data_IF_386086308434
#
_entry.id   IF_386086308434
#
_cell.length_a   1.000
_cell.length_b   1.000
_cell.length_c   1.000
_cell.angle_alpha   90.00
_cell.angle_beta   90.00
_cell.angle_gamma   90.00
#
_symmetry.space_group_name_H-M   'P 1'
#
loop_
_entity.id
_entity.type
_entity.pdbx_description
1 polymer ?
#
# COMPACT_ATOMS: atom_id res chain seq x y z
N UNK A 1 12.94 -7.22 -22.58
CA UNK A 1 14.09 -6.61 -21.30
C UNK A 1 15.02 -7.72 -21.47
N UNK A 2 16.61 -7.50 -21.15
CA UNK A 2 17.59 -8.03 -20.70
C UNK A 2 17.52 -9.17 -19.32
N UNK A 3 18.02 -9.89 -19.49
CA UNK A 3 18.22 -11.01 -17.89
C UNK A 3 18.90 -9.92 -16.89
N UNK A 4 19.60 -8.99 -16.90
CA UNK A 4 20.42 -8.34 -16.18
C UNK A 4 19.39 -7.57 -15.30
N UNK A 5 18.17 -6.86 -16.01
CA UNK A 5 17.09 -6.16 -15.39
C UNK A 5 16.28 -7.38 -13.99
N UNK A 6 16.14 -8.29 -14.68
CA UNK A 6 15.65 -9.19 -13.79
C UNK A 6 16.48 -9.43 -12.40
N UNK A 7 17.44 -9.60 -12.72
CA UNK A 7 18.51 -9.85 -12.16
C UNK A 7 18.60 -8.44 -10.86
N UNK A 8 18.38 -7.26 -11.43
CA UNK A 8 18.74 -6.25 -10.33
C UNK A 8 17.26 -5.90 -9.53
N UNK A 9 16.17 -6.52 -9.87
CA UNK A 9 15.14 -6.21 -8.87
C UNK A 9 14.99 -7.00 -7.68
N UNK A 10 15.49 -8.47 -8.14
CA UNK A 10 14.93 -9.56 -7.40
C UNK A 10 15.63 -8.96 -5.89
N UNK A 11 16.99 -8.54 -5.43
CA UNK A 11 16.95 -8.26 -3.77
C UNK A 11 15.73 -7.39 -3.54
N UNK A 12 15.10 -6.66 -4.32
CA UNK A 12 14.06 -5.16 -4.09
C UNK A 12 12.53 -6.03 -3.73
N UNK A 13 12.54 -7.32 -4.34
CA UNK A 13 11.47 -8.27 -3.99
C UNK A 13 11.41 -8.51 -2.86
N UNK A 14 12.57 -9.59 -2.94
CA UNK A 14 13.18 -9.99 -1.22
C UNK A 14 12.79 -9.07 -0.17
N UNK A 15 13.13 -7.95 -0.38
CA UNK A 15 13.08 -7.12 0.61
C UNK A 15 11.68 -7.28 1.22
N UNK A 16 11.07 -6.58 0.11
CA UNK A 16 8.86 -6.66 0.19
C UNK A 16 8.60 -7.11 0.78
N UNK A 17 9.01 -8.94 0.34
CA UNK A 17 8.29 -9.67 0.99
C UNK A 17 8.96 -9.89 2.17
N UNK A 18 9.67 -9.63 2.28
CA UNK A 18 10.33 -10.22 3.98
C UNK A 18 9.81 -9.16 4.85
N UNK A 19 9.84 -7.49 4.50
CA UNK A 19 8.98 -6.51 5.12
C UNK A 19 7.68 -6.94 5.77
N UNK A 20 7.05 -7.44 4.20
CA UNK A 20 5.42 -8.05 4.50
C UNK A 20 5.01 -9.19 5.58
N UNK A 21 6.27 -10.37 5.43
CA UNK A 21 5.93 -10.94 6.72
C UNK A 21 6.03 -10.34 8.29
N UNK A 22 7.39 -9.45 8.48
CA UNK A 22 7.13 -8.71 9.48
C UNK A 22 6.36 -7.59 10.22
N UNK A 23 5.34 -7.24 8.74
CA UNK A 23 4.09 -6.54 9.13
C UNK A 23 3.30 -7.32 9.21
N UNK A 24 2.46 -8.37 9.23
CA UNK A 24 1.73 -9.55 9.25
C UNK A 24 2.22 -10.11 11.38
N UNK A 25 3.31 -9.77 11.10
CA UNK A 25 3.63 -10.31 12.94
C UNK A 25 3.55 -8.98 13.79
N UNK A 26 2.91 -7.37 13.24
CA UNK A 26 2.81 -6.72 14.22
C UNK A 26 4.54 -5.62 14.36
N UNK A 27 5.26 -6.56 13.65
CA UNK A 27 6.74 -5.89 13.71
C UNK A 27 6.85 -3.98 12.93
N UNK A 28 5.84 -3.28 13.49
CA UNK A 28 6.13 -2.36 12.18
C UNK A 28 6.61 -1.48 11.75
N UNK A 29 7.93 -1.17 12.75
CA UNK A 29 9.13 -0.52 12.95
C UNK A 29 9.57 -1.45 12.22
N UNK A 30 9.94 -2.05 12.28
CA UNK A 30 11.09 -2.99 11.74
C UNK A 30 10.47 -3.42 10.23
N UNK A 31 9.45 -3.33 10.06
CA UNK A 31 8.91 -3.55 8.20
C UNK A 31 8.77 -2.00 8.15
N UNK A 32 8.57 -0.94 8.55
CA UNK A 32 8.75 -0.18 7.89
C UNK A 32 10.15 0.53 7.27
N UNK A 33 11.07 -0.03 8.12
CA UNK A 33 12.52 0.27 8.19
C UNK A 33 13.11 -0.43 6.71
N UNK A 34 12.85 -1.80 6.63
CA UNK A 34 12.98 -2.46 5.73
C UNK A 34 12.26 -2.00 4.41
N UNK A 35 11.06 -1.66 4.24
CA UNK A 35 10.35 -1.37 2.71
C UNK A 35 11.15 0.00 2.59
N UNK A 36 11.37 0.76 3.50
CA UNK A 36 12.32 2.21 3.21
C UNK A 36 13.37 1.85 2.81
N UNK A 37 14.70 1.09 3.02
CA UNK A 37 15.04 0.43 2.41
C UNK A 37 15.08 -0.37 0.95
N UNK A 38 14.53 -1.16 0.66
CA UNK A 38 13.78 -1.34 -0.76
C UNK A 38 13.12 0.15 -1.56
N UNK A 39 12.91 0.81 -1.05
CA UNK A 39 12.71 2.19 -2.25
C UNK A 39 13.71 2.83 -2.43
N UNK A 40 14.52 3.13 -1.16
CA UNK A 40 16.17 3.92 -1.46
C UNK A 40 16.89 2.76 -2.70
N UNK A 41 16.74 1.38 -2.53
CA UNK A 41 17.08 0.73 -3.40
C UNK A 41 16.28 0.79 -4.99
N UNK A 42 14.93 1.19 -5.38
CA UNK A 42 14.24 1.29 -6.77
C UNK A 42 15.00 2.45 -6.98
N UNK A 43 15.37 3.82 -5.79
CA UNK A 43 15.83 5.24 -6.80
C UNK A 43 17.20 4.54 -7.41
N UNK A 44 18.33 3.91 -6.41
CA UNK A 44 19.53 3.90 -7.14
C UNK A 44 19.59 3.19 -8.46
N UNK A 45 18.45 1.99 -8.35
CA UNK A 45 18.19 1.25 -10.29
C UNK A 45 18.02 2.34 -10.99
N UNK A 46 17.45 3.24 -10.44
CA UNK A 46 16.55 4.53 -11.78
C UNK A 46 17.69 4.99 -12.08
N UNK A 47 18.66 5.82 -11.19
CA UNK A 47 19.73 6.77 -11.63
C UNK A 47 20.67 5.61 -12.21
N UNK A 48 21.11 4.27 -12.44
CA UNK A 48 21.67 3.63 -12.99
C UNK A 48 21.08 3.46 -14.74
N UNK A 49 20.07 2.83 -15.03
CA UNK A 49 19.65 2.98 -16.27
C UNK A 49 19.41 4.58 -16.88
N UNK A 50 19.32 5.79 -16.42
CA UNK A 50 19.73 6.57 -16.57
C UNK A 50 20.68 7.00 -17.12
N UNK A 51 21.95 7.23 -16.56
CA UNK A 51 23.20 7.24 -16.76
C UNK A 51 24.09 5.85 -18.30
N UNK A 52 23.11 5.14 -18.32
CA UNK A 52 23.52 3.97 -19.60
C UNK A 52 23.14 4.68 -20.69
N UNK A 53 21.58 5.01 -20.75
CA UNK A 53 20.99 5.44 -22.01
C UNK A 53 21.74 6.78 -22.82
N UNK A 54 22.08 7.52 -21.72
CA UNK A 54 22.88 8.86 -22.26
C UNK A 54 24.10 8.70 -22.63
N UNK A 55 24.88 7.24 -23.05
CA UNK A 55 26.20 7.06 -23.21
C UNK A 55 26.32 7.15 -24.92
N UNK A 56 25.20 6.43 -25.75
CA UNK A 56 25.18 6.61 -27.39
C UNK A 56 24.45 7.53 -27.71
N UNK A 57 24.07 8.95 -27.61
CA UNK A 57 23.17 10.19 -28.09
C UNK A 57 24.74 11.00 -28.17
N UNK A 58 24.84 11.74 -29.25
CA UNK A 58 26.02 12.80 -29.23
C UNK A 58 25.29 13.99 -28.42
N UNK A 59 26.59 14.57 -27.76
CA UNK A 59 26.41 15.29 -26.55
C UNK A 59 25.36 16.72 -26.58
N UNK A 60 23.92 16.56 -26.22
CA UNK A 60 23.17 17.94 -26.18
C UNK A 60 23.77 18.66 -24.93
N UNK A 61 24.59 19.83 -24.50
CA UNK A 61 25.09 20.70 -23.41
C UNK A 61 23.93 20.88 -22.73
N UNK A 62 23.25 20.01 -21.58
CA UNK A 62 22.82 20.50 -20.70
C UNK A 62 23.12 20.65 -19.52
N UNK A 63 23.12 21.97 -18.81
CA UNK A 63 23.41 22.56 -17.78
C UNK A 63 22.50 21.93 -16.61
N UNK A 64 23.00 20.66 -15.95
CA UNK A 64 22.21 20.78 -14.60
C UNK A 64 22.79 20.94 -13.27
N UNK A 65 21.87 21.79 -12.55
CA UNK A 65 22.16 22.35 -11.02
C UNK A 65 22.62 20.84 -10.04
N UNK A 66 23.67 21.12 -8.66
CA UNK A 66 23.51 20.17 -7.90
C UNK A 66 22.92 20.31 -6.86
N UNK A 67 22.47 19.16 -6.26
CA UNK A 67 22.07 18.95 -4.79
C UNK A 67 22.17 17.67 -4.66
N UNK A 68 22.46 16.34 -3.94
CA UNK A 68 22.09 15.72 -2.82
C UNK A 68 23.06 14.92 -2.25
N UNK A 69 23.44 15.37 -1.02
CA UNK A 69 24.55 14.27 -0.89
C UNK A 69 24.04 13.27 0.63
N UNK A 70 23.90 11.73 0.47
CA UNK A 70 23.57 11.16 0.87
C UNK A 70 24.73 10.12 1.94
N UNK A 71 23.87 10.00 3.34
CA UNK A 71 24.69 9.46 4.42
C UNK A 71 24.46 7.80 4.13
N UNK A 72 25.36 7.34 4.04
CA UNK A 72 25.06 5.48 4.21
C UNK A 72 24.75 4.94 5.47
N UNK A 73 23.26 4.74 6.21
CA UNK A 73 22.92 3.90 7.16
C UNK A 73 23.34 2.53 7.20
N UNK A 74 23.61 2.17 7.94
CA UNK A 74 23.73 0.74 8.23
C UNK A 74 22.64 0.05 8.89
N UNK A 75 22.43 -0.82 8.68
CA UNK A 75 21.18 -2.24 8.42
C UNK A 75 20.77 -1.87 9.99
N UNK A 76 20.01 -1.71 10.78
CA UNK A 76 19.30 -2.12 12.36
C UNK A 76 19.34 -3.65 12.43
N UNK A 77 20.00 -4.49 13.19
CA UNK A 77 19.96 -5.35 13.70
C UNK A 77 18.64 -5.18 15.12
N UNK A 78 17.50 -5.86 14.67
CA UNK A 78 16.12 -5.68 15.50
C UNK A 78 15.85 -6.87 16.57
N UNK A 79 15.97 -7.42 17.81
CA UNK A 79 15.42 -8.64 18.17
C UNK A 79 13.91 -8.75 17.89
N UNK A 80 13.81 -9.93 17.96
CA UNK A 80 12.34 -10.42 17.76
C UNK A 80 11.62 -11.00 18.58
N UNK A 81 10.86 -9.92 19.32
CA UNK A 81 9.72 -10.32 20.47
C UNK A 81 8.39 -10.62 19.80
N UNK A 82 8.10 -11.39 20.39
CA UNK A 82 6.94 -12.27 19.79
C UNK A 82 5.50 -11.83 20.32
N UNK A 83 4.61 -11.15 19.21
CA UNK A 83 3.41 -10.92 19.99
C UNK A 83 2.76 -12.07 20.19
N UNK A 84 2.10 -11.36 21.81
CA UNK A 84 0.35 -12.76 22.04
C UNK A 84 -0.56 -12.34 21.43
N UNK A 85 -1.17 -13.58 20.52
CA UNK A 85 -1.67 -13.76 19.87
C UNK A 85 -3.40 -13.63 21.12
N UNK A 86 -3.89 -12.65 21.03
CA UNK A 86 -5.17 -12.65 21.96
C UNK A 86 -6.03 -13.28 20.85
N UNK A 87 -6.82 -14.24 21.28
CA UNK A 87 -7.81 -15.00 21.12
C UNK A 87 -9.16 -13.61 20.82
N UNK A 88 -9.65 -13.14 19.76
CA UNK A 88 -10.72 -12.57 19.58
C UNK A 88 -12.44 -13.39 20.20
N UNK A 89 -12.51 -12.58 21.42
CA UNK A 89 -13.90 -13.05 21.95
C UNK A 89 -14.56 -12.40 20.77
N UNK A 90 -15.58 -12.88 20.69
CA UNK A 90 -16.78 -11.86 19.47
C UNK A 90 -17.87 -11.29 20.23
N UNK A 91 -17.63 -10.03 20.25
CA UNK A 91 -18.10 -8.94 21.05
C UNK A 91 -19.23 -8.59 20.19
N UNK A 92 -20.37 -8.87 20.23
CA UNK A 92 -21.35 -8.18 18.94
C UNK A 92 -22.19 -6.85 19.14
N UNK A 93 -20.96 -5.56 19.42
CA UNK A 93 -21.19 -4.33 19.27
C UNK A 93 -20.06 -3.94 18.77
N UNK A 94 -19.17 -4.78 17.94
CA UNK A 94 -18.44 -3.56 17.17
C UNK A 94 -18.42 -3.31 16.00
N UNK A 95 -19.32 -2.20 15.59
CA UNK A 95 -18.96 -1.56 14.62
C UNK A 95 -17.61 -1.38 13.70
N UNK A 96 -16.81 -2.62 14.07
CA UNK A 96 -15.76 -2.56 12.96
C UNK A 96 -15.54 -2.56 11.42
N UNK A 97 -15.05 -1.96 11.20
CA UNK A 97 -14.76 -0.89 9.77
C UNK A 97 -14.37 -2.21 9.10
N UNK A 98 -14.26 -2.88 8.10
CA UNK A 98 -13.41 -4.13 7.44
C UNK A 98 -12.03 -3.09 7.13
N UNK A 99 -10.82 -3.65 7.40
CA UNK A 99 -9.50 -2.75 7.06
C UNK A 99 -8.49 -4.02 6.81
N UNK A 100 -8.41 -3.84 5.18
CA UNK A 100 -7.06 -4.77 4.59
C UNK A 100 -5.76 -4.41 4.72
N UNK A 101 -5.26 -5.72 5.53
CA UNK A 101 -4.52 -5.72 6.34
C UNK A 101 -3.32 -6.62 6.19
N UNK A 102 -3.66 -7.16 4.60
CA UNK A 102 -2.40 -8.02 3.99
C UNK A 102 -1.49 -7.36 3.12
N UNK A 103 -0.47 -7.52 3.26
CA UNK A 103 0.94 -6.97 2.42
C UNK A 103 0.73 -7.55 1.38
N UNK A 104 1.22 -6.09 0.04
CA UNK A 104 0.84 -7.24 -0.94
C UNK A 104 2.05 -7.67 -1.31
N UNK A 105 2.17 -8.92 -2.08
CA UNK A 105 3.51 -10.10 -2.02
C UNK A 105 3.67 -10.24 -3.56
N UNK A 106 5.13 -10.02 -4.01
CA UNK A 106 5.29 -10.21 -5.67
C UNK A 106 6.02 -11.32 -5.66
N UNK A 107 5.14 -12.09 -6.17
CA UNK A 107 5.47 -13.41 -6.41
C UNK A 107 6.48 -13.91 -7.54
N UNK A 108 7.20 -15.01 -7.51
CA UNK A 108 8.62 -14.71 -8.93
C UNK A 108 7.43 -14.84 -10.20
N UNK A 109 6.39 -15.55 -10.42
CA UNK A 109 5.67 -15.30 -11.18
C UNK A 109 5.36 -13.51 -11.98
N UNK A 110 5.43 -12.94 -11.22
CA UNK A 110 5.23 -11.52 -11.39
C UNK A 110 6.47 -11.08 -11.79
N UNK A 111 7.32 -11.44 -11.85
CA UNK A 111 8.74 -10.99 -11.86
C UNK A 111 9.16 -11.84 -13.34
N UNK A 112 8.78 -12.69 -13.32
CA UNK A 112 9.18 -13.69 -14.29
C UNK A 112 8.48 -13.58 -16.32
N UNK A 113 6.65 -13.33 -15.36
CA UNK A 113 5.80 -13.01 -16.78
C UNK A 113 5.21 -11.83 -17.04
N UNK A 114 5.11 -11.19 -16.18
CA UNK A 114 4.60 -9.75 -16.38
C UNK A 114 5.37 -8.45 -16.80
N UNK A 115 6.98 -8.63 -16.58
CA UNK A 115 7.75 -7.84 -17.04
C UNK A 115 7.60 -6.45 -15.91
N UNK A 116 7.55 -6.95 -14.59
CA UNK A 116 6.63 -5.76 -13.02
C UNK A 116 7.15 -4.93 -13.24
N UNK A 117 6.81 -3.77 -14.03
CA UNK A 117 7.33 -2.66 -14.22
C UNK A 117 7.96 -1.93 -12.92
N UNK A 118 9.28 -0.74 -12.84
CA UNK A 118 9.75 0.16 -12.02
C UNK A 118 8.24 0.75 -11.50
N UNK A 119 7.46 1.22 -11.86
CA UNK A 119 6.35 2.10 -11.46
C UNK A 119 5.22 0.89 -10.55
N UNK A 120 5.19 -0.27 -10.57
CA UNK A 120 4.44 -1.18 -10.20
C UNK A 120 5.01 -1.74 -9.18
N UNK A 121 6.45 -2.47 -8.97
CA UNK A 121 7.26 -2.20 -7.77
C UNK A 121 7.39 -0.96 -6.97
N UNK A 122 7.18 0.41 -7.17
CA UNK A 122 7.09 1.47 -6.11
C UNK A 122 5.97 1.50 -5.74
N UNK A 123 4.96 1.42 -6.52
CA UNK A 123 3.15 1.30 -5.87
C UNK A 123 3.01 0.75 -5.25
N UNK A 124 3.57 -1.00 -5.10
CA UNK A 124 3.16 -2.06 -3.84
C UNK A 124 4.16 -1.56 -2.92
N UNK A 125 5.59 -1.10 -2.72
CA UNK A 125 6.67 -0.47 -2.07
C UNK A 125 5.88 0.35 -0.85
N UNK A 126 5.07 1.61 -1.87
CA UNK A 126 4.02 2.51 -1.07
C UNK A 126 3.21 2.12 -0.78
N UNK A 127 2.26 0.90 -1.43
CA UNK A 127 1.25 0.59 0.07
C UNK A 127 1.43 -0.46 0.72
N UNK A 128 2.87 -1.26 0.99
CA UNK A 128 3.22 -1.76 2.15
C UNK A 128 3.56 -0.54 3.01
N UNK A 129 4.39 0.51 2.77
CA UNK A 129 4.91 1.40 3.90
C UNK A 129 3.31 1.96 4.32
N UNK A 130 2.20 2.32 3.22
CA UNK A 130 1.27 2.99 3.96
C UNK A 130 0.32 2.16 4.65
N UNK A 131 -0.30 0.96 4.30
CA UNK A 131 -0.45 -0.01 5.15
C UNK A 131 0.65 -0.10 6.76
N UNK A 132 1.96 -0.36 6.36
CA UNK A 132 2.92 -0.67 8.20
C UNK A 132 2.18 0.96 8.75
N UNK A 133 2.43 2.48 8.62
CA UNK A 133 1.87 3.26 9.05
C UNK A 133 0.44 3.36 9.76
N UNK A 134 -0.39 2.57 8.58
CA UNK A 134 -1.74 2.84 9.28
C UNK A 134 -2.13 1.84 10.28
N UNK A 135 -1.60 0.80 9.92
CA UNK A 135 -1.70 -0.58 10.88
C UNK A 135 -1.19 0.03 12.90
N UNK A 136 -0.01 0.27 12.32
CA UNK A 136 0.72 0.79 13.36
C UNK A 136 0.16 1.54 14.52
N UNK A 137 -0.87 2.82 13.66
CA UNK A 137 -1.70 3.85 13.82
C UNK A 137 -2.95 2.71 15.22
N UNK A 138 -3.15 1.80 14.60
CA UNK A 138 -4.50 0.96 15.03
C UNK A 138 -3.99 0.41 15.93
N UNK A 139 -3.03 -0.58 16.33
CA UNK A 139 -2.71 -1.36 16.71
C UNK A 139 -1.30 -0.96 17.82
N UNK A 140 -0.80 0.14 17.70
CA UNK A 140 0.19 0.69 18.23
C UNK A 140 -0.37 1.33 20.12
N UNK A 141 0.21 0.06 20.84
CA UNK A 141 -0.66 0.44 22.44
C UNK A 141 -0.58 1.77 22.87
N UNK A 142 0.71 2.71 22.62
CA UNK A 142 1.22 3.71 23.60
C UNK A 142 1.00 4.54 22.72
N UNK A 143 0.41 4.72 21.75
CA UNK A 143 0.26 6.00 20.45
C UNK A 143 -0.23 7.17 21.26
N UNK A 144 0.54 8.06 21.70
CA UNK A 144 -0.36 9.15 21.97
C UNK A 144 -1.26 10.05 21.20
N UNK A 145 -2.42 10.61 21.07
CA UNK A 145 -3.27 10.73 19.64
C UNK A 145 -2.78 11.62 18.50
N UNK A 146 -1.75 12.68 19.34
CA UNK A 146 -0.77 13.36 18.61
C UNK A 146 -0.14 12.36 17.57
N UNK A 147 0.40 11.06 18.09
CA UNK A 147 1.18 10.18 17.42
C UNK A 147 0.58 9.47 16.56
N UNK A 148 -0.51 8.82 16.83
CA UNK A 148 -1.87 7.71 16.02
C UNK A 148 -2.26 9.06 14.68
N UNK A 149 -2.51 10.23 14.78
CA UNK A 149 -2.99 11.20 13.98
C UNK A 149 -1.69 11.43 13.01
N UNK A 150 -0.48 11.38 13.59
CA UNK A 150 0.31 11.71 12.55
C UNK A 150 0.78 10.70 11.44
N UNK A 151 0.70 9.30 12.03
CA UNK A 151 0.93 7.88 11.37
C UNK A 151 -0.39 8.06 10.28
N UNK A 152 -1.66 8.03 10.60
CA UNK A 152 -2.59 8.27 9.77
C UNK A 152 -2.65 9.17 8.48
N UNK A 153 -2.10 10.34 8.69
CA UNK A 153 -1.76 11.49 7.67
C UNK A 153 -0.46 11.02 6.71
N UNK A 154 0.41 9.92 7.25
CA UNK A 154 1.61 9.93 6.84
C UNK A 154 0.77 8.32 5.60
N UNK A 155 0.25 7.60 6.36
CA UNK A 155 -0.60 6.53 5.52
C UNK A 155 -0.75 7.14 4.59
N UNK A 156 -2.35 7.92 4.59
CA UNK A 156 -2.79 8.39 3.88
C UNK A 156 -2.65 9.46 2.43
N UNK A 157 -1.15 10.13 2.76
CA UNK A 157 -0.78 10.76 1.74
C UNK A 157 -0.18 9.54 0.47
N UNK A 158 0.93 8.45 1.51
CA UNK A 158 1.39 7.23 0.44
C UNK A 158 0.32 6.71 0.21
N UNK A 159 -1.14 5.72 0.18
CA UNK A 159 -1.90 5.64 -0.61
C UNK A 159 -2.22 6.34 -1.46
N UNK A 160 -2.51 7.54 -1.31
CA UNK A 160 -2.85 8.26 -2.18
C UNK A 160 -2.03 8.69 -3.42
N UNK A 161 -0.77 8.82 -3.19
CA UNK A 161 0.56 8.48 -4.28
C UNK A 161 0.68 7.25 -4.77
N UNK A 162 0.58 5.82 -4.00
CA UNK A 162 0.34 4.60 -4.60
C UNK A 162 -0.79 4.52 -5.72
N UNK A 163 -1.80 5.09 -5.45
CA UNK A 163 -2.98 5.20 -6.07
C UNK A 163 -2.88 6.02 -7.25
N UNK A 164 -2.22 7.30 -7.45
CA UNK A 164 -1.89 8.10 -8.55
C UNK A 164 -1.24 7.17 -9.25
N UNK A 165 0.76 6.78 -9.52
CA UNK A 165 0.88 5.24 -9.74
C UNK A 165 0.67 4.62 -9.94
N UNK A 166 -0.97 3.89 -10.00
CA UNK A 166 -1.28 2.81 -10.55
C UNK A 166 -2.25 3.00 -11.73
N UNK A 167 -3.13 4.19 -11.70
CA UNK A 167 -3.90 5.03 -12.74
C UNK A 167 -2.97 5.01 -13.93
N UNK A 168 -1.78 5.46 -13.70
CA UNK A 168 -0.69 5.96 -14.65
C UNK A 168 -0.28 4.73 -15.55
N UNK A 169 0.00 3.61 -14.76
CA UNK A 169 0.25 2.44 -15.32
C UNK A 169 -1.07 1.51 -15.89
N UNK A 170 -2.01 1.62 -15.07
CA UNK A 170 -2.91 0.13 -15.67
C UNK A 170 -2.40 -1.48 -15.02
N UNK A 171 -1.53 -1.57 -14.74
CA UNK A 171 -0.81 -2.42 -14.06
C UNK A 171 -1.45 -3.25 -13.23
N UNK A 172 -1.82 -2.79 -11.88
CA UNK A 172 -2.06 -3.13 -10.55
C UNK A 172 -3.63 -4.31 -10.66
N UNK A 173 -3.47 -5.33 -10.04
CA UNK A 173 -4.57 -5.98 -9.59
C UNK A 173 -6.15 -5.09 -8.75
N UNK A 174 -7.32 -5.59 -9.74
CA UNK A 174 -8.08 -4.71 -9.08
C UNK A 174 -8.12 -4.84 -7.72
N UNK A 175 -7.77 -5.85 -6.65
CA UNK A 175 -7.92 -6.43 -5.10
C UNK A 175 -6.92 -4.64 -4.93
N UNK A 176 -6.14 -4.93 -5.63
CA UNK A 176 -4.70 -4.01 -4.65
C UNK A 176 -5.44 -2.35 -4.99
N UNK A 177 -6.38 -2.30 -6.24
CA UNK A 177 -7.11 -1.05 -5.56
C UNK A 177 -8.36 -0.77 -5.14
N UNK A 178 -9.25 -1.62 -5.03
CA UNK A 178 -10.08 -2.12 -3.53
C UNK A 178 -9.59 -1.49 -2.50
N UNK A 179 -8.41 -2.35 -2.19
CA UNK A 179 -7.70 -2.22 -0.21
C UNK A 179 -6.99 -0.95 -0.66
N UNK A 180 -6.59 -0.04 -1.72
CA UNK A 180 -6.04 1.67 -1.54
C UNK A 180 -7.53 1.94 -1.07
N UNK A 181 -8.39 1.89 -1.50
CA UNK A 181 -10.03 2.66 -1.76
C UNK A 181 -10.30 2.43 -0.29
N UNK A 182 -10.63 1.62 -0.21
CA UNK A 182 -11.18 1.17 0.95
C UNK A 182 -10.00 1.29 2.59
N UNK A 183 -9.26 1.15 2.65
CA UNK A 183 -7.97 1.80 3.76
C UNK A 183 -8.27 3.36 3.81
N UNK A 184 -8.00 4.06 2.13
CA UNK A 184 -8.16 5.32 2.31
C UNK A 184 -9.50 6.02 3.10
N UNK A 185 -10.98 5.44 2.39
CA UNK A 185 -12.17 5.65 3.31
C UNK A 185 -11.97 5.48 4.78
N UNK A 186 -11.65 4.67 5.20
CA UNK A 186 -11.23 4.23 6.56
C UNK A 186 -10.38 5.21 7.07
N UNK A 187 -9.55 5.67 7.01
CA UNK A 187 -8.22 6.82 7.52
C UNK A 187 -9.45 8.06 7.17
N UNK A 188 -9.85 8.28 6.58
CA UNK A 188 -10.60 9.65 6.17
C UNK A 188 -11.75 9.86 7.37
N UNK A 189 -12.42 8.64 7.97
CA UNK A 189 -13.61 8.46 8.88
C UNK A 189 -12.85 8.28 10.24
N UNK A 190 -11.78 7.94 10.39
CA UNK A 190 -10.55 8.03 11.50
C UNK A 190 -10.34 9.85 11.96
N UNK A 191 -9.85 10.02 11.06
CA UNK A 191 -9.64 11.24 11.01
C UNK A 191 -10.79 12.39 11.19
N UNK A 192 -12.13 12.04 10.83
CA UNK A 192 -13.48 12.71 11.24
C UNK A 192 -14.03 13.40 9.92
N UNK A 193 -13.18 12.81 8.54
CA UNK A 193 -13.53 13.77 7.05
C UNK A 193 -14.88 12.53 6.38
N UNK A 194 -15.70 12.38 6.94
CA UNK A 194 -16.84 11.76 6.84
C UNK A 194 -17.12 11.83 5.71
N UNK A 195 -17.64 12.89 4.87
CA UNK A 195 -17.64 13.53 3.61
C UNK A 195 -16.33 12.71 2.30
N UNK A 196 -15.23 13.06 2.73
CA UNK A 196 -14.68 11.84 1.89
C UNK A 196 -14.25 10.78 1.76
N UNK A 197 -14.49 10.23 2.72
CA UNK A 197 -15.08 8.83 3.38
C UNK A 197 -15.83 7.98 2.83
N UNK A 198 -17.21 9.25 2.35
CA UNK A 198 -18.20 8.76 1.77
C UNK A 198 -17.86 8.58 0.16
N UNK A 199 -17.00 9.79 -0.50
CA UNK A 199 -16.66 9.50 -1.60
C UNK A 199 -15.70 8.16 -2.24
N UNK A 200 -15.04 7.89 -1.07
CA UNK A 200 -14.47 6.57 -1.20
C UNK A 200 -15.21 5.47 -1.67
N UNK A 201 -16.03 5.43 -0.04
CA UNK A 201 -16.97 4.41 -0.21
C UNK A 201 -17.80 4.09 -1.31
N UNK A 202 -18.33 5.43 -2.05
CA UNK A 202 -19.35 5.60 -3.73
C UNK A 202 -18.80 4.33 -4.59
N UNK A 203 -16.99 5.20 -4.75
CA UNK A 203 -16.14 5.14 -6.32
C UNK A 203 -15.88 3.14 -5.59
N UNK A 204 -15.61 2.48 -4.75
CA UNK A 204 -15.94 1.37 -4.38
C UNK A 204 -16.72 0.54 -4.72
N UNK A 205 -18.39 1.29 -3.86
CA UNK A 205 -19.25 0.27 -4.47
C UNK A 205 -19.24 0.37 -5.84
N UNK A 206 -19.39 1.02 -6.78
CA UNK A 206 -19.44 1.53 -8.32
C UNK A 206 -19.06 0.81 -8.97
N UNK A 207 -17.35 0.53 -8.44
CA UNK A 207 -16.37 -0.54 -9.15
C UNK A 207 -16.77 -1.98 -8.56
N UNK A 208 -16.84 -2.46 -7.69
CA UNK A 208 -17.65 -3.30 -7.31
C UNK A 208 -18.35 -3.91 -7.78
N UNK A 209 -19.70 -3.38 -8.42
CA UNK A 209 -20.80 -3.29 -9.08
C UNK A 209 -20.32 -3.78 -10.51
N UNK A 210 -19.65 -3.11 -11.03
CA UNK A 210 -19.37 -3.54 -12.54
C UNK A 210 -18.35 -4.61 -12.67
N UNK A 211 -17.63 -5.08 -11.70
CA UNK A 211 -17.06 -6.31 -12.08
C UNK A 211 -17.73 -7.09 -11.31
N UNK A 212 -18.51 -7.25 -10.54
CA UNK A 212 -19.67 -8.47 -10.49
C UNK A 212 -20.40 -8.34 -11.97
N UNK A 213 -20.57 -6.98 -12.56
CA UNK A 213 -21.72 -7.13 -13.91
C UNK A 213 -20.85 -7.77 -14.81
N UNK A 214 -19.48 -7.71 -15.13
CA UNK A 214 -18.85 -7.92 -15.94
C UNK A 214 -18.32 -9.61 -15.77
N UNK A 215 -18.15 -10.27 -14.76
CA UNK A 215 -18.25 -11.88 -14.42
C UNK A 215 -16.62 -11.90 -13.74
N UNK A 216 -15.71 -10.52 -13.43
CA UNK A 216 -14.53 -10.97 -12.48
C UNK A 216 -14.55 -10.82 -11.62
N UNK A 217 -15.64 -10.62 -10.56
CA UNK A 217 -15.80 -10.56 -8.88
C UNK A 217 -15.35 -11.67 -8.21
N UNK A 218 -15.01 -13.09 -9.12
CA UNK A 218 -14.32 -14.16 -8.18
C UNK A 218 -12.96 -13.90 -8.21
N UNK A 219 -12.03 -12.86 -9.15
CA UNK A 219 -10.63 -12.82 -8.70
C UNK A 219 -10.22 -11.52 -8.01
N UNK A 220 -11.49 -11.26 -7.12
CA UNK A 220 -11.32 -10.39 -6.29
C UNK A 220 -10.99 -11.08 -4.65
N UNK A 221 -10.34 -11.34 -3.91
CA UNK A 221 -10.01 -11.27 -2.53
C UNK A 221 -10.74 -10.96 -2.03
N UNK A 222 -11.35 -10.69 -0.66
CA UNK A 222 -11.46 -10.59 0.05
C UNK A 222 -13.02 -9.08 -0.34
N UNK A 223 -13.48 -9.61 -1.39
CA UNK A 223 -14.55 -8.51 -2.00
C UNK A 223 -15.84 -8.25 -1.25
N UNK A 224 -16.26 -9.30 -0.62
CA UNK A 224 -17.58 -9.26 0.69
C UNK A 224 -16.78 -7.89 1.71
N UNK A 225 -15.77 -7.78 2.47
CA UNK A 225 -15.36 -7.07 3.48
C UNK A 225 -15.15 -5.36 2.86
N UNK A 226 -14.48 -5.47 1.42
CA UNK A 226 -14.95 -4.02 0.53
C UNK A 226 -16.47 -4.00 0.38
N UNK A 227 -16.92 -4.87 0.20
CA UNK A 227 -18.76 -4.20 -0.05
C UNK A 227 -19.00 -3.89 1.19
N UNK A 228 -18.68 -4.94 2.63
CA UNK A 228 -19.19 -4.86 3.70
C UNK A 228 -19.50 -3.48 4.10
N UNK A 229 -18.00 -2.51 4.23
CA UNK A 229 -17.83 -1.22 4.38
C UNK A 229 -18.90 -0.31 3.58
N UNK A 230 -18.79 -0.40 2.06
CA UNK A 230 -19.67 0.61 0.89
C UNK A 230 -21.08 0.18 1.25
N UNK A 231 -21.75 -0.70 1.27
CA UNK A 231 -22.92 -1.18 1.58
C UNK A 231 -23.70 -0.22 2.78
N UNK A 232 -22.63 -0.20 3.76
CA UNK A 232 -23.69 0.65 5.16
C UNK A 232 -23.71 2.26 4.69
N UNK A 233 -23.34 2.55 3.31
CA UNK A 233 -23.52 4.06 2.88
C UNK A 233 -25.13 3.90 2.25
N UNK A 234 -25.47 2.68 1.53
CA UNK A 234 -26.61 2.43 1.25
C UNK A 234 -27.72 2.01 2.09
N UNK A 235 -27.28 1.53 2.88
CA UNK A 235 -28.17 0.96 4.07
C UNK A 235 -28.78 2.04 5.20
N UNK A 236 -28.23 2.86 5.30
CA UNK A 236 -28.60 4.08 6.31
C UNK A 236 -29.51 5.36 6.15
N UNK A 237 -29.38 5.50 4.74
CA UNK A 237 -30.80 5.82 3.96
C UNK A 237 -31.78 5.55 3.75
N UNK A 238 -32.03 4.04 4.10
CA UNK A 238 -33.33 3.51 3.78
C UNK A 238 -34.06 2.84 4.67
N UNK A 239 -33.64 3.31 5.73
CA UNK A 239 -33.93 2.98 7.39
C UNK A 239 -34.88 4.35 7.97
N UNK A 240 -35.74 5.27 7.08
CA UNK A 240 -36.54 6.13 7.52
C UNK A 240 -37.43 5.08 9.08
N UNK A 241 -37.97 5.78 9.84
CA UNK A 241 -38.15 5.09 11.24
C UNK A 241 -39.94 5.38 10.42
N UNK A 242 -40.85 3.65 10.48
CA UNK A 242 -41.62 3.46 10.09
C UNK A 242 -42.66 4.26 11.15
N UNK A 243 -43.51 5.44 10.67
CA UNK A 243 -44.48 6.02 11.61
C UNK A 243 -45.72 5.28 11.59
#
# INVERSE_FOLDING_TARGET
MTKEYSTSIQPIVTLNNCAGKLLSTGAYEAALAIFRYALLKTEDILIQDKNEIGKDMPAVSEKATSCSKSNKSKLPSVPLSRPSQTSVEHDENTDTEFIYRSPIHITKRDVDERDCNESELHSILLFNVALSYHLWALEGDDSAPSKKQRLLKKALKLYECSFSMQIDSWSMSITSLLAIVNNCASIYKLLKNTKRAETFYKHMLSTSMAMIEIGEASEVEQLEGFLYNASRLILRDVAAPAA
#
